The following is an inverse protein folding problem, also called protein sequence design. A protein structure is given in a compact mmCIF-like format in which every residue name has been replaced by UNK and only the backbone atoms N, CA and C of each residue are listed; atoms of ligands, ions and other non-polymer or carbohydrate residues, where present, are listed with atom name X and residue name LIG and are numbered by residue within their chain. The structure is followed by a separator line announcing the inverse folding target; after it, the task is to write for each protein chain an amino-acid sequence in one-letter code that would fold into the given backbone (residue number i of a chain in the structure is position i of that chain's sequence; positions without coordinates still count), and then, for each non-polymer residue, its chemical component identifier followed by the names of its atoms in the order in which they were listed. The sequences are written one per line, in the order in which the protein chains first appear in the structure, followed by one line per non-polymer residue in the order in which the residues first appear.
data_IF_652294981058
#
_entry.id   IF_652294981058
#
_cell.length_a   1.000
_cell.length_b   1.000
_cell.length_c   1.000
_cell.angle_alpha   90.00
_cell.angle_beta   90.00
_cell.angle_gamma   90.00
#
_symmetry.space_group_name_H-M   'P 1'
#
loop_
_entity.id
_entity.type
_entity.pdbx_description
1 polymer ?
#
# COMPACT_ATOMS: atom_id res chain seq x y z
N UNK A 1 -13.80 -19.44 -22.40
CA UNK A 1 -13.98 -17.80 -21.13
C UNK A 1 -12.99 -17.24 -21.06
N UNK A 2 -12.02 -16.37 -21.19
CA UNK A 2 -10.96 -15.66 -20.90
C UNK A 2 -10.65 -15.42 -19.79
N UNK A 3 -10.04 -16.14 -18.37
CA UNK A 3 -10.36 -15.78 -17.35
C UNK A 3 -8.52 -15.43 -17.38
N UNK A 4 -8.57 -13.69 -16.91
CA UNK A 4 -6.91 -13.54 -15.83
C UNK A 4 -6.95 -13.52 -14.88
N UNK A 5 -5.78 -13.87 -14.15
CA UNK A 5 -5.61 -13.97 -12.49
C UNK A 5 -4.85 -13.22 -12.29
N UNK A 6 -4.77 -12.14 -11.19
CA UNK A 6 -4.01 -11.45 -10.92
C UNK A 6 -3.64 -11.37 -9.33
N UNK A 7 -2.39 -12.07 -9.20
CA UNK A 7 -2.39 -12.28 -7.65
C UNK A 7 -1.25 -11.28 -7.01
N UNK A 8 -1.91 -10.63 -5.89
CA UNK A 8 -1.09 -9.48 -5.21
C UNK A 8 -0.44 -10.37 -3.90
N UNK A 9 0.81 -10.19 -4.30
CA UNK A 9 1.91 -11.07 -2.91
C UNK A 9 2.16 -9.91 -1.92
N UNK A 10 2.64 -8.94 -2.24
CA UNK A 10 2.97 -7.53 -1.20
C UNK A 10 2.06 -6.49 -1.67
N UNK A 11 1.91 -5.71 -0.76
CA UNK A 11 1.32 -4.16 -0.86
C UNK A 11 2.74 -3.42 -0.78
N UNK A 12 2.61 -2.73 -1.73
CA UNK A 12 4.05 -1.32 -1.90
C UNK A 12 2.74 0.31 -1.85
N UNK A 13 1.95 0.66 -2.60
CA UNK A 13 0.93 1.25 -2.65
C UNK A 13 -0.13 1.12 -3.88
N UNK A 14 -1.05 1.75 -4.15
CA UNK A 14 -2.12 1.75 -4.94
C UNK A 14 -1.47 1.82 -6.24
N UNK A 15 -0.67 2.71 -6.42
CA UNK A 15 -0.15 3.24 -8.05
C UNK A 15 0.84 2.30 -8.64
N UNK A 16 1.64 1.44 -7.58
CA UNK A 16 2.17 0.31 -8.01
C UNK A 16 1.31 -0.96 -7.92
N UNK A 17 -0.32 -1.03 -7.57
CA UNK A 17 -0.93 -2.09 -7.77
C UNK A 17 -1.70 -2.01 -8.78
N UNK A 18 -2.07 -0.36 -9.25
CA UNK A 18 -2.91 -0.03 -10.73
C UNK A 18 -1.86 -0.57 -11.76
N UNK A 19 -0.20 0.07 -11.47
CA UNK A 19 0.63 -0.49 -12.45
C UNK A 19 0.60 -1.72 -13.04
N UNK A 20 1.04 -3.06 -11.72
CA UNK A 20 0.92 -4.05 -11.76
C UNK A 20 -0.34 -4.70 -12.89
N UNK A 21 -1.18 -4.17 -12.11
CA UNK A 21 -2.74 -4.95 -13.05
C UNK A 21 -2.76 -4.70 -14.47
N UNK A 22 -1.84 -3.51 -14.84
CA UNK A 22 -2.08 -2.74 -16.21
C UNK A 22 -0.87 -3.34 -17.01
N UNK A 23 0.57 -4.10 -16.57
CA UNK A 23 1.36 -4.85 -17.05
C UNK A 23 0.69 -6.46 -17.17
N UNK A 24 0.00 -6.70 -16.14
CA UNK A 24 -0.26 -7.51 -16.13
C UNK A 24 -1.44 -8.57 -17.52
N UNK A 25 -2.15 -7.12 -17.64
CA UNK A 25 -3.33 -7.17 -19.01
C UNK A 25 -2.31 -6.97 -19.56
N UNK A 26 -1.14 -6.71 -20.33
CA UNK A 26 -0.51 -5.62 -21.18
C UNK A 26 -0.50 -4.47 -22.23
N UNK A 27 -1.27 -4.09 -20.95
CA UNK A 27 -2.03 -2.47 -21.06
C UNK A 27 -1.24 -1.14 -20.86
N UNK A 28 0.47 -1.71 -20.79
CA UNK A 28 1.30 -0.64 -20.62
C UNK A 28 1.59 0.13 -21.82
N UNK A 29 1.84 1.52 -21.79
CA UNK A 29 2.37 2.37 -22.75
C UNK A 29 3.48 3.01 -21.95
N UNK A 30 4.20 4.04 -22.08
CA UNK A 30 5.59 5.09 -21.78
C UNK A 30 4.82 5.68 -20.74
N UNK A 31 5.76 5.49 -19.57
CA UNK A 31 5.31 5.70 -18.38
C UNK A 31 4.56 7.20 -17.79
N UNK A 32 4.75 8.23 -18.36
CA UNK A 32 4.17 9.46 -18.55
C UNK A 32 2.47 9.55 -18.52
N UNK A 33 1.72 8.34 -18.75
CA UNK A 33 0.17 8.57 -18.78
C UNK A 33 -0.82 7.53 -17.90
N UNK A 34 0.15 7.06 -16.75
CA UNK A 34 -0.45 5.97 -15.76
C UNK A 34 -1.49 6.52 -14.73
N UNK A 35 -1.08 7.44 -14.66
CA UNK A 35 -1.54 8.04 -13.34
C UNK A 35 -3.06 8.77 -13.37
N UNK A 36 -3.49 9.32 -14.62
CA UNK A 36 -4.96 9.33 -15.18
C UNK A 36 -5.73 8.90 -15.56
N UNK A 37 -5.48 7.59 -16.19
CA UNK A 37 -6.37 6.73 -17.24
C UNK A 37 -6.57 5.24 -16.92
N UNK A 38 -6.12 5.21 -15.67
CA UNK A 38 -5.64 3.55 -14.99
C UNK A 38 -7.35 3.44 -15.43
N UNK A 39 -8.29 3.80 -14.57
CA UNK A 39 -9.68 3.51 -14.98
C UNK A 39 -10.86 3.04 -15.73
N UNK A 40 -9.93 4.13 -16.77
CA UNK A 40 -10.34 3.94 -18.42
C UNK A 40 -9.81 3.37 -19.35
N UNK A 41 -8.77 3.10 -19.04
CA UNK A 41 -7.87 1.56 -19.92
C UNK A 41 -8.59 0.55 -19.65
N UNK A 42 -8.27 -0.01 -17.75
CA UNK A 42 -9.22 -1.57 -17.40
C UNK A 42 -10.95 -1.40 -17.83
N UNK A 43 -11.01 -0.01 -17.72
CA UNK A 43 -12.78 -0.39 -18.24
C UNK A 43 -12.97 -0.49 -19.90
N UNK A 44 -12.07 0.15 -20.80
CA UNK A 44 -11.77 -0.20 -21.86
C UNK A 44 -11.45 -1.10 -22.57
N UNK A 45 -10.71 -1.97 -21.87
CA UNK A 45 -10.27 -3.19 -22.00
C UNK A 45 -11.44 -4.68 -21.71
N UNK A 46 -12.24 -4.25 -20.90
CA UNK A 46 -13.42 -5.20 -20.24
C UNK A 46 -13.93 -5.13 -21.47
N UNK A 47 -14.56 -3.59 -21.30
CA UNK A 47 -15.72 -3.67 -22.25
C UNK A 47 -15.11 -4.67 -23.94
N UNK A 48 -14.13 -3.97 -24.67
CA UNK A 48 -13.52 -4.63 -25.53
C UNK A 48 -13.49 -6.61 -25.52
N UNK A 49 -14.02 -6.86 -24.32
CA UNK A 49 -13.81 -8.01 -24.24
C UNK A 49 -14.73 -8.76 -24.07
N UNK A 50 -16.13 -9.53 -24.33
CA UNK A 50 -17.41 -9.45 -23.62
C UNK A 50 -17.31 -10.86 -23.02
N UNK A 51 -16.29 -11.78 -23.44
CA UNK A 51 -16.01 -13.47 -22.49
C UNK A 51 -14.85 -12.79 -21.53
N UNK A 52 -14.21 -11.45 -20.65
CA UNK A 52 -13.15 -11.81 -19.81
C UNK A 52 -13.41 -11.59 -18.80
N UNK A 53 -12.54 -12.23 -18.03
CA UNK A 53 -12.98 -12.44 -16.32
C UNK A 53 -11.59 -12.15 -16.05
N UNK A 54 -11.44 -11.20 -15.03
CA UNK A 54 -10.52 -10.64 -14.10
C UNK A 54 -10.35 -11.34 -13.07
N UNK A 55 -9.35 -12.26 -12.40
CA UNK A 55 -9.35 -12.53 -11.12
C UNK A 55 -8.91 -11.80 -10.29
N UNK A 56 -8.95 -11.03 -9.39
CA UNK A 56 -7.62 -10.47 -8.24
C UNK A 56 -7.91 -11.47 -7.10
N UNK A 57 -6.45 -11.97 -6.84
CA UNK A 57 -6.19 -12.66 -5.48
C UNK A 57 -5.40 -11.84 -4.84
N UNK A 58 -5.72 -12.32 -3.68
CA UNK A 58 -4.66 -11.19 -1.95
C UNK A 58 -4.91 -11.84 -1.04
N UNK A 59 -3.78 -11.96 -0.20
CA UNK A 59 -3.73 -12.56 0.90
C UNK A 59 -4.26 -11.06 2.00
N UNK A 60 -5.30 -10.75 2.97
CA UNK A 60 -5.58 -10.04 3.41
C UNK A 60 -4.29 -10.04 4.78
N UNK A 61 -4.22 -11.22 5.51
CA UNK A 61 -2.78 -11.17 6.83
C UNK A 61 -2.21 -10.61 5.86
N UNK A 62 -1.65 -10.79 5.00
CA UNK A 62 -0.11 -10.53 4.40
C UNK A 62 -0.19 -9.00 4.05
N UNK A 63 -1.62 -8.30 3.52
CA UNK A 63 -1.61 -6.97 3.10
C UNK A 63 -1.80 -6.07 4.65
N UNK A 64 -2.36 -6.56 5.37
CA UNK A 64 -2.52 -5.64 6.55
C UNK A 64 -1.01 -5.71 6.96
N UNK A 65 -0.40 -6.97 7.27
CA UNK A 65 1.37 -7.24 7.73
C UNK A 65 1.87 -6.13 7.06
N UNK A 66 2.16 -6.06 5.97
CA UNK A 66 2.89 -4.93 5.25
C UNK A 66 2.28 -3.72 5.05
N UNK A 67 1.44 -3.06 5.34
CA UNK A 67 0.50 -1.86 6.00
C UNK A 67 1.36 -1.62 7.44
N UNK A 68 1.02 -2.30 8.28
CA UNK A 68 1.42 -2.42 9.15
C UNK A 68 3.06 -1.81 9.19
N UNK A 69 4.04 -2.92 8.48
CA UNK A 69 5.27 -2.71 8.38
C UNK A 69 5.82 -1.24 8.17
N UNK A 70 4.73 -0.83 7.04
CA UNK A 70 5.06 0.24 6.11
C UNK A 70 4.63 1.96 7.14
N UNK A 71 3.66 1.64 8.08
CA UNK A 71 3.19 2.97 8.47
C UNK A 71 4.48 2.75 9.91
N UNK A 72 4.70 1.83 10.56
CA UNK A 72 6.25 1.71 11.74
C UNK A 72 7.31 2.14 10.71
N UNK A 73 7.07 2.18 9.76
CA UNK A 73 8.91 2.91 9.35
C UNK A 73 8.71 4.04 8.66
N UNK A 74 7.09 4.69 8.27
CA UNK A 74 6.89 6.09 8.24
C UNK A 74 7.02 6.84 9.70
N UNK A 75 6.60 6.38 10.72
CA UNK A 75 6.42 6.81 12.09
C UNK A 75 7.88 6.52 12.84
N UNK A 76 8.79 5.78 12.01
CA UNK A 76 10.21 6.19 12.96
C UNK A 76 10.77 7.79 12.95
N UNK A 77 10.39 8.27 13.68
CA UNK A 77 10.23 9.66 13.69
C UNK A 77 12.46 9.75 13.50
N UNK A 78 12.80 10.04 13.09
CA UNK A 78 14.44 10.76 13.18
C UNK A 78 14.14 11.32 14.31
N UNK A 79 14.37 11.06 16.03
CA UNK A 79 14.68 11.51 17.06
C UNK A 79 15.37 12.68 16.54
N UNK A 80 14.85 14.50 16.73
CA UNK A 80 16.26 15.30 16.56
C UNK A 80 17.65 14.88 17.77
N UNK A 81 18.72 14.67 17.23
CA UNK A 81 19.87 14.61 17.66
C UNK A 81 19.66 15.66 18.70
N UNK A 82 19.98 15.22 19.84
CA UNK A 82 20.32 16.06 21.00
C UNK A 82 20.79 17.74 21.12
N UNK A 83 20.53 18.78 21.42
CA UNK A 83 21.00 20.24 21.26
C UNK A 83 23.02 19.63 21.12
N UNK A 84 23.68 18.78 21.75
CA UNK A 84 24.88 18.59 21.92
C UNK A 84 25.70 17.40 21.49
N UNK A 85 24.81 17.38 20.34
CA UNK A 85 25.32 15.46 19.80
C UNK A 85 26.20 16.52 18.28
N UNK A 86 27.46 16.13 18.47
CA UNK A 86 28.28 16.58 17.27
C UNK A 86 28.56 15.18 16.58
N UNK A 87 28.52 15.09 15.59
CA UNK A 87 28.70 13.68 14.71
C UNK A 87 30.09 13.29 14.31
N UNK A 88 30.43 12.27 14.64
CA UNK A 88 31.70 11.75 15.06
C UNK A 88 32.57 12.06 16.21
N UNK A 89 31.80 12.19 17.31
CA UNK A 89 32.47 12.33 18.42
C UNK A 89 32.16 11.12 18.85
N UNK A 90 32.73 9.88 19.76
CA UNK A 90 32.45 8.72 20.65
C UNK A 90 31.55 9.06 21.60
N UNK A 91 32.35 10.09 22.32
CA UNK A 91 31.66 10.38 23.63
C UNK A 91 30.06 10.53 23.56
N UNK A 92 29.48 10.75 22.42
CA UNK A 92 27.73 10.86 22.51
C UNK A 92 27.12 9.59 22.73
N UNK A 93 27.84 8.48 22.15
CA UNK A 93 27.66 6.86 22.43
C UNK A 93 27.19 6.73 24.34
N UNK A 94 27.84 7.54 25.05
CA UNK A 94 27.95 7.00 26.34
C UNK A 94 26.97 8.57 27.12
N UNK A 95 26.68 9.54 26.68
CA UNK A 95 26.30 10.89 27.36
C UNK A 95 24.81 10.39 27.13
N UNK A 96 23.78 9.56 26.41
CA UNK A 96 22.38 9.98 25.98
C UNK A 96 22.35 8.43 26.27
N UNK A 97 21.28 8.40 27.89
CA UNK A 97 20.58 7.04 27.74
C UNK A 97 19.63 6.81 26.37
N UNK A 98 19.37 5.38 26.29
CA UNK A 98 17.94 5.22 25.07
C UNK A 98 16.78 5.78 25.77
N UNK A 99 16.29 6.65 25.15
CA UNK A 99 14.95 7.70 25.38
C UNK A 99 14.01 6.55 25.76
N UNK A 100 13.88 6.92 27.58
CA UNK A 100 13.14 5.88 28.37
C UNK A 100 11.30 6.97 27.97
N UNK A 101 10.89 6.31 26.63
CA UNK A 101 9.17 6.68 26.77
C UNK A 101 8.68 6.40 27.85
N UNK A 102 7.65 7.54 28.33
CA UNK A 102 6.55 6.95 29.03
C UNK A 102 5.80 6.01 28.62
N UNK A 103 4.72 4.97 29.36
CA UNK A 103 3.81 4.28 29.11
C UNK A 103 2.63 5.28 28.27
N UNK A 104 2.91 6.52 28.73
CA UNK A 104 2.02 7.59 28.38
C UNK A 104 2.03 7.93 26.54
N UNK A 105 3.80 8.44 26.82
CA UNK A 105 4.35 8.69 24.84
C UNK A 105 4.14 6.92 23.95
N UNK A 106 4.12 5.61 24.33
CA UNK A 106 4.20 4.73 23.90
C UNK A 106 2.37 4.52 23.64
N UNK A 107 1.83 4.61 24.34
CA UNK A 107 0.14 4.69 23.77
C UNK A 107 -0.51 5.82 22.44
N UNK A 108 0.34 7.03 23.31
CA UNK A 108 0.03 7.60 22.08
C UNK A 108 0.64 7.40 20.96
N UNK A 109 1.73 7.17 20.62
CA UNK A 109 2.52 6.68 19.18
C UNK A 109 1.63 5.95 18.43
N UNK A 110 1.24 4.16 19.61
CA UNK A 110 0.47 3.24 19.37
C UNK A 110 -0.77 3.67 18.82
N UNK A 111 -1.66 4.80 19.43
CA UNK A 111 -2.93 5.40 18.86
C UNK A 111 -2.79 6.09 17.38
N UNK A 112 -1.80 6.90 16.98
CA UNK A 112 -1.43 7.55 15.48
C UNK A 112 -1.02 6.72 15.00
N UNK A 113 -0.48 5.54 15.05
CA UNK A 113 -0.26 4.41 14.16
C UNK A 113 -1.44 3.31 13.88
N UNK A 114 -2.23 3.03 14.80
CA UNK A 114 -3.85 2.32 14.45
C UNK A 114 -4.38 3.35 13.53
N UNK A 115 -4.36 4.40 13.76
CA UNK A 115 -5.54 5.76 13.25
C UNK A 115 -4.91 5.10 11.16
N UNK A 116 -3.43 6.21 11.05
CA UNK A 116 -2.76 5.90 10.26
C UNK A 116 -3.26 4.35 9.14
N UNK A 117 -3.06 3.31 9.99
CA UNK A 117 -3.00 1.73 9.67
C UNK A 117 -4.93 1.58 9.44
N UNK A 118 -5.77 2.34 10.29
CA UNK A 118 -7.02 2.34 9.58
C UNK A 118 -7.55 3.40 8.21
N UNK A 119 -7.13 4.42 8.01
CA UNK A 119 -6.91 5.25 7.01
C UNK A 119 -6.39 4.64 5.44
N UNK A 120 -5.33 3.77 5.57
CA UNK A 120 -4.32 3.19 4.70
C UNK A 120 -5.48 1.85 4.33
N UNK A 121 -5.95 1.32 4.95
CA UNK A 121 -6.96 -0.06 4.86
C UNK A 121 -8.56 0.73 3.72
N UNK A 122 -8.35 1.74 4.94
CA UNK A 122 -9.68 2.54 4.05
C UNK A 122 -9.72 2.62 2.66
N UNK A 123 -8.27 3.46 2.62
CA UNK A 123 -8.01 3.67 0.72
C UNK A 123 -7.69 2.54 0.27
N UNK A 124 -7.16 1.43 0.62
CA UNK A 124 -6.83 0.03 -0.10
C UNK A 124 -8.00 -0.50 -0.14
N UNK A 125 -9.83 -0.69 0.56
CA UNK A 125 -10.71 -1.12 0.15
C UNK A 125 -11.69 -0.23 -0.88
N UNK A 126 -11.49 0.79 -0.94
CA UNK A 126 -11.79 2.06 -1.95
C UNK A 126 -11.75 1.85 -3.27
N UNK A 127 -10.12 1.32 -3.12
CA UNK A 127 -9.54 0.99 -4.30
C UNK A 127 -10.00 -0.42 -4.80
N UNK A 128 -10.13 -1.65 -4.26
CA UNK A 128 -10.99 -2.90 -4.19
C UNK A 128 -12.09 -2.88 -5.17
N UNK A 129 -12.86 -1.21 -4.41
CA UNK A 129 -14.84 -1.38 -4.23
C UNK A 129 -14.75 -0.51 -5.63
N UNK A 130 -14.09 0.00 -6.34
CA UNK A 130 -13.88 0.79 -7.61
C UNK A 130 -13.43 -0.20 -8.61
N UNK A 131 -12.64 -0.89 -8.34
CA UNK A 131 -12.79 -2.51 -9.40
C UNK A 131 -14.00 -3.02 -9.32
N UNK A 132 -14.44 -3.82 -8.49
CA UNK A 132 -15.68 -4.45 -8.80
C UNK A 132 -16.76 -3.11 -9.89
N UNK A 133 -16.97 -2.02 -9.27
CA UNK A 133 -17.87 -1.18 -9.86
C UNK A 133 -17.56 -1.33 -11.31
N UNK A 134 -15.92 -1.01 -11.51
CA UNK A 134 -15.45 -1.23 -13.09
C UNK A 134 -15.92 -2.19 -13.94
N UNK A 135 -15.55 -3.49 -12.83
CA UNK A 135 -15.66 -5.10 -13.98
C UNK A 135 -17.14 -4.95 -14.05
N UNK A 136 -18.22 -4.55 -13.50
CA UNK A 136 -19.83 -4.87 -13.45
C UNK A 136 -19.75 -6.41 -13.68
N UNK A 137 -19.03 -7.12 -12.66
CA UNK A 137 -19.64 -8.73 -12.17
C UNK A 137 -18.23 -9.42 -13.04
N UNK A 138 -17.56 -8.96 -13.83
CA UNK A 138 -16.46 -9.24 -14.53
C UNK A 138 -15.00 -9.20 -13.88
N UNK A 139 -14.81 -8.58 -13.06
CA UNK A 139 -13.78 -8.26 -12.20
C UNK A 139 -14.31 -8.85 -10.92
N UNK A 140 -13.54 -10.21 -10.44
CA UNK A 140 -13.56 -10.91 -9.18
C UNK A 140 -12.61 -11.15 -8.23
N UNK A 141 -12.82 -10.21 -6.55
CA UNK A 141 -11.91 -10.38 -5.86
C UNK A 141 -12.30 -11.48 -4.92
N UNK A 142 -11.25 -12.10 -4.46
CA UNK A 142 -10.80 -13.34 -3.95
C UNK A 142 -9.66 -13.16 -2.78
N UNK A 143 -9.89 -13.49 -1.44
CA UNK A 143 -9.18 -13.66 -0.40
C UNK A 143 -8.74 -15.03 -0.49
N UNK A 144 -7.76 -15.43 -0.22
CA UNK A 144 -7.12 -16.58 -0.01
C UNK A 144 -6.40 -17.02 1.06
#
# INVERSE_FOLDING_TARGET
MNEKIIRFKKYTDIESLKHYILQRLKLTDPPKKIRVEFYDRLKKHIDQHENLQIIIQFDRQTIEEELKFRVKLQHIIPEPYPENYEMGNPHNRWIYEPIRRTDEEVQEQQVKINQMLQDQLFIFNNFLDQLQVIGKGRILIKDR
#
